data_IF_839114401407
#
_entry.id   IF_839114401407
#
_cell.length_a   1.000
_cell.length_b   1.000
_cell.length_c   1.000
_cell.angle_alpha   90.00
_cell.angle_beta   90.00
_cell.angle_gamma   90.00
#
_symmetry.space_group_name_H-M   'P 1'
#
loop_
_entity.id
_entity.type
_entity.pdbx_description
1 polymer ?
#
# COMPACT_ATOMS: atom_id res chain seq x y z
N UNK A 1 17.50 -27.37 32.19
CA UNK A 1 16.58 -28.03 31.33
C UNK A 1 15.72 -27.36 30.40
N UNK A 2 15.74 -26.77 29.04
CA UNK A 2 14.98 -26.06 28.17
C UNK A 2 14.23 -27.17 27.42
N UNK A 3 13.20 -27.79 27.60
CA UNK A 3 12.21 -29.25 27.27
C UNK A 3 11.58 -27.92 25.90
N UNK A 4 12.42 -28.17 24.64
CA UNK A 4 11.42 -27.86 23.80
C UNK A 4 10.33 -28.44 23.36
N UNK A 5 9.13 -27.50 23.55
CA UNK A 5 7.80 -27.78 23.59
C UNK A 5 7.78 -28.55 22.33
N UNK A 6 7.15 -29.78 21.95
CA UNK A 6 6.78 -30.23 20.42
C UNK A 6 5.93 -29.28 19.38
N UNK A 7 5.15 -28.44 20.22
CA UNK A 7 4.26 -27.57 19.75
C UNK A 7 5.57 -26.61 18.64
N UNK A 8 6.53 -26.20 19.48
CA UNK A 8 7.49 -25.12 18.63
C UNK A 8 7.66 -26.00 17.33
N UNK A 9 7.95 -27.13 17.18
CA UNK A 9 8.41 -27.91 16.16
C UNK A 9 7.57 -27.83 14.76
N UNK A 10 6.29 -27.74 15.57
CA UNK A 10 4.87 -27.78 14.56
C UNK A 10 4.49 -26.46 14.02
N UNK A 11 4.69 -25.20 15.11
CA UNK A 11 4.80 -24.24 14.53
C UNK A 11 5.74 -23.73 13.34
N UNK A 12 6.82 -24.08 13.41
CA UNK A 12 8.64 -23.89 12.38
C UNK A 12 8.33 -24.18 11.37
N UNK A 13 8.01 -25.80 11.52
CA UNK A 13 7.69 -26.66 9.76
C UNK A 13 6.32 -26.25 9.52
N UNK A 14 5.26 -25.91 10.21
CA UNK A 14 4.25 -25.12 9.22
C UNK A 14 4.72 -23.82 8.14
N UNK A 15 5.17 -23.03 9.21
CA UNK A 15 5.63 -21.19 8.97
C UNK A 15 6.72 -21.48 7.50
N UNK A 16 7.40 -22.74 7.97
CA UNK A 16 8.09 -22.99 6.56
C UNK A 16 7.56 -23.52 5.36
N UNK A 17 7.11 -24.64 5.53
CA UNK A 17 6.11 -25.05 4.66
C UNK A 17 5.36 -23.88 4.10
N UNK A 18 4.45 -23.12 4.71
CA UNK A 18 3.79 -22.19 3.77
C UNK A 18 4.41 -21.05 3.12
N UNK A 19 5.24 -20.40 3.88
CA UNK A 19 6.35 -19.35 3.12
C UNK A 19 7.05 -19.97 2.15
N UNK A 20 8.29 -21.05 2.13
CA UNK A 20 8.62 -20.95 1.15
C UNK A 20 8.32 -22.10 0.40
N UNK A 21 7.09 -22.27 -0.05
CA UNK A 21 6.24 -23.29 -0.98
C UNK A 21 6.36 -22.35 -2.15
N UNK A 22 4.99 -21.20 -1.42
CA UNK A 22 4.57 -20.69 -2.46
C UNK A 22 6.02 -19.67 -3.17
N UNK A 23 6.86 -19.28 -2.58
CA UNK A 23 8.30 -18.77 -3.15
C UNK A 23 8.85 -19.68 -4.14
N UNK A 24 9.00 -20.91 -3.55
CA UNK A 24 9.36 -21.46 -4.77
C UNK A 24 8.77 -21.65 -6.18
N UNK A 25 7.32 -21.99 -5.97
CA UNK A 25 6.58 -21.79 -6.77
C UNK A 25 6.75 -20.81 -7.98
N UNK A 26 6.45 -19.39 -6.97
CA UNK A 26 6.93 -18.56 -8.10
C UNK A 26 8.31 -18.12 -8.53
N UNK A 27 9.24 -18.83 -8.29
CA UNK A 27 10.50 -18.77 -8.58
C UNK A 27 10.63 -19.30 -9.69
N UNK A 28 9.94 -20.76 -9.25
CA UNK A 28 10.09 -21.22 -10.53
C UNK A 28 9.23 -21.21 -12.04
N UNK A 29 8.18 -20.30 -11.33
CA UNK A 29 7.30 -20.27 -12.80
C UNK A 29 8.10 -19.16 -13.24
N UNK A 30 8.72 -18.32 -12.88
CA UNK A 30 9.43 -17.16 -12.95
C UNK A 30 10.29 -17.31 -14.49
N UNK A 31 10.90 -18.49 -14.26
CA UNK A 31 11.84 -19.60 -15.31
C UNK A 31 11.22 -20.06 -16.70
N UNK A 32 9.61 -20.62 -16.15
CA UNK A 32 8.86 -21.25 -17.46
C UNK A 32 8.12 -20.62 -18.23
N UNK A 33 8.25 -20.82 -19.52
CA UNK A 33 7.24 -20.01 -20.51
C UNK A 33 6.02 -20.05 -20.41
N UNK A 34 5.66 -18.56 -20.83
CA UNK A 34 3.55 -18.70 -20.59
C UNK A 34 3.06 -18.77 -21.75
N UNK A 35 2.49 -19.56 -22.17
CA UNK A 35 1.59 -19.73 -23.56
C UNK A 35 -0.07 -18.71 -23.17
N UNK A 36 -0.46 -18.49 -24.79
CA UNK A 36 -2.20 -18.25 -24.54
C UNK A 36 -2.85 -19.14 -24.17
N UNK A 37 -2.47 -20.54 -24.03
CA UNK A 37 -3.70 -21.44 -23.42
C UNK A 37 -3.13 -21.94 -22.16
N UNK A 38 -2.24 -21.71 -21.68
CA UNK A 38 -1.77 -22.35 -20.25
C UNK A 38 -0.63 -21.81 -19.52
N UNK A 39 -1.15 -21.37 -18.16
CA UNK A 39 -0.50 -20.26 -17.55
C UNK A 39 1.18 -20.75 -17.19
N UNK A 40 1.43 -21.98 -17.59
CA UNK A 40 2.69 -22.37 -17.47
C UNK A 40 2.91 -23.65 -17.86
N UNK A 41 4.33 -23.40 -19.11
CA UNK A 41 4.30 -24.32 -20.28
C UNK A 41 6.24 -24.58 -20.06
N UNK A 42 7.10 -25.43 -20.20
CA UNK A 42 8.16 -26.00 -20.50
C UNK A 42 8.09 -25.32 -21.77
N UNK A 43 9.30 -24.94 -22.06
CA UNK A 43 10.40 -24.74 -21.73
C UNK A 43 11.25 -23.49 -20.49
N UNK A 44 11.72 -24.35 -20.04
CA UNK A 44 13.17 -23.18 -19.40
C UNK A 44 13.38 -21.88 -20.28
N UNK A 45 12.59 -20.55 -19.86
CA UNK A 45 13.50 -19.33 -20.79
C UNK A 45 13.62 -18.46 -19.59
N UNK A 46 14.85 -17.12 -20.08
CA UNK A 46 15.15 -16.19 -19.56
C UNK A 46 14.24 -15.02 -19.79
N UNK A 47 14.23 -15.35 -20.77
CA UNK A 47 13.29 -14.21 -21.76
C UNK A 47 12.05 -13.08 -21.37
N UNK A 48 11.75 -14.12 -19.54
CA UNK A 48 10.60 -12.92 -18.48
C UNK A 48 11.49 -11.87 -17.85
N UNK A 49 13.03 -12.14 -18.12
CA UNK A 49 13.70 -11.08 -17.17
C UNK A 49 14.26 -10.06 -18.27
N UNK A 50 14.36 -10.67 -19.58
CA UNK A 50 14.94 -9.66 -20.26
C UNK A 50 13.64 -8.24 -20.32
N UNK A 51 12.26 -8.86 -20.24
CA UNK A 51 11.03 -7.89 -20.48
C UNK A 51 11.10 -7.15 -19.24
N UNK A 52 11.91 -7.57 -18.10
CA UNK A 52 11.65 -6.64 -17.37
C UNK A 52 13.03 -5.45 -17.55
N UNK A 53 13.85 -5.23 -18.60
CA UNK A 53 15.13 -4.63 -19.18
C UNK A 53 14.33 -3.46 -19.97
N UNK A 54 12.83 -3.92 -20.52
CA UNK A 54 12.44 -3.08 -21.42
C UNK A 54 12.11 -1.52 -20.54
N UNK A 55 12.15 -0.59 -21.44
CA UNK A 55 11.70 0.75 -20.79
C UNK A 55 10.28 1.05 -20.42
N UNK A 56 9.08 0.42 -20.56
CA UNK A 56 8.20 -0.26 -19.78
C UNK A 56 8.05 -0.28 -18.71
N UNK A 57 8.54 -1.68 -18.13
CA UNK A 57 9.01 -1.77 -17.09
C UNK A 57 9.77 -0.73 -16.34
N UNK A 58 10.75 -0.18 -16.80
CA UNK A 58 11.50 0.65 -16.36
C UNK A 58 11.08 1.74 -15.40
N UNK A 59 10.18 2.27 -16.98
CA UNK A 59 9.09 3.57 -16.34
C UNK A 59 8.17 3.36 -15.15
N UNK A 60 7.68 2.06 -15.12
CA UNK A 60 6.72 1.30 -14.03
C UNK A 60 7.69 1.21 -12.71
N UNK A 61 8.70 0.84 -12.70
CA UNK A 61 9.03 0.90 -11.72
C UNK A 61 9.54 2.04 -10.95
N UNK A 62 10.62 2.85 -11.64
CA UNK A 62 10.64 4.21 -11.23
C UNK A 62 9.34 4.79 -10.97
N UNK A 63 8.00 5.31 -11.35
CA UNK A 63 7.13 5.47 -10.66
C UNK A 63 7.00 5.68 -9.43
N UNK A 64 6.66 4.00 -9.77
CA UNK A 64 6.09 3.18 -8.35
C UNK A 64 7.23 3.66 -7.03
N UNK A 65 8.78 3.65 -7.49
CA UNK A 65 9.93 4.34 -6.68
C UNK A 65 9.34 5.95 -6.31
N UNK A 66 9.41 6.61 -7.11
CA UNK A 66 8.97 8.22 -6.70
C UNK A 66 8.03 8.31 -5.84
N UNK A 67 6.88 7.70 -6.37
CA UNK A 67 5.78 7.47 -5.59
C UNK A 67 5.75 7.05 -4.27
N UNK A 68 6.41 6.11 -3.96
CA UNK A 68 7.07 5.69 -2.25
C UNK A 68 7.64 7.00 -1.79
N UNK A 69 8.82 7.01 -2.35
CA UNK A 69 9.45 8.21 -1.71
C UNK A 69 8.89 9.20 -1.44
N UNK A 70 8.03 9.92 -1.98
CA UNK A 70 7.54 11.08 -2.20
C UNK A 70 6.29 10.91 -1.15
N UNK A 71 5.99 10.11 -0.84
CA UNK A 71 4.64 9.15 0.17
C UNK A 71 5.71 9.25 1.15
N UNK A 72 6.34 8.74 1.56
CA UNK A 72 7.23 8.48 2.43
C UNK A 72 7.72 9.73 3.13
N UNK A 73 8.30 10.58 2.80
CA UNK A 73 8.43 12.32 3.22
C UNK A 73 7.43 12.95 3.59
N UNK A 74 6.35 13.13 3.01
CA UNK A 74 5.13 13.70 2.81
C UNK A 74 4.95 13.22 4.60
N UNK A 75 4.73 11.66 4.46
CA UNK A 75 3.95 11.26 5.70
C UNK A 75 4.56 11.38 6.64
N UNK A 76 6.19 11.75 6.58
CA UNK A 76 7.33 11.91 8.08
C UNK A 76 6.94 13.42 8.69
N UNK A 77 6.94 14.63 7.40
CA UNK A 77 6.79 15.76 7.56
C UNK A 77 5.52 16.15 8.03
N UNK A 78 4.51 15.50 7.77
CA UNK A 78 3.07 15.50 8.61
C UNK A 78 3.22 15.23 10.13
N UNK A 79 3.56 13.72 9.86
CA UNK A 79 2.89 13.31 10.94
C UNK A 79 3.81 13.39 11.98
N UNK A 80 5.14 13.81 11.79
CA UNK A 80 6.02 14.54 12.70
C UNK A 80 5.50 15.43 13.49
N UNK A 81 5.14 16.42 13.35
CA UNK A 81 4.74 17.94 13.78
C UNK A 81 3.03 17.47 14.87
N UNK A 82 2.51 16.26 13.46
CA UNK A 82 1.25 16.17 14.71
C UNK A 82 1.27 15.30 15.82
N UNK A 83 2.80 14.30 15.82
CA UNK A 83 2.57 13.48 17.06
C UNK A 83 3.63 14.29 18.22
N UNK A 84 4.04 15.54 17.71
CA UNK A 84 4.71 16.38 18.69
C UNK A 84 3.65 17.18 19.42
N UNK A 85 2.79 17.86 18.78
CA UNK A 85 1.46 18.31 19.19
C UNK A 85 0.68 16.99 20.38
N UNK A 86 0.45 15.98 19.40
CA UNK A 86 -0.36 15.29 20.55
C UNK A 86 0.13 14.87 21.85
N UNK A 87 1.67 14.52 22.11
CA UNK A 87 2.16 14.62 23.18
C UNK A 87 2.05 15.72 24.13
N UNK A 88 1.47 17.23 23.90
CA UNK A 88 1.07 18.21 24.56
C UNK A 88 -0.42 18.39 24.61
N UNK A 89 -1.22 17.40 24.19
CA UNK A 89 -2.20 17.87 24.42
C UNK A 89 -2.80 16.93 25.58
N UNK A 90 -3.79 17.89 26.44
CA UNK A 90 -4.45 17.29 27.51
C UNK A 90 -5.80 15.96 27.06
N UNK A 91 -5.91 15.67 25.84
CA UNK A 91 -7.08 14.50 25.29
C UNK A 91 -6.25 13.96 24.62
N UNK A 92 -4.86 13.09 24.49
CA UNK A 92 -3.72 12.50 23.91
C UNK A 92 -4.74 10.96 23.95
N UNK A 93 -5.56 10.35 24.71
CA UNK A 93 -6.53 9.19 24.94
C UNK A 93 -7.23 9.32 23.66
N UNK A 94 -7.95 10.52 23.58
CA UNK A 94 -9.05 10.30 22.29
C UNK A 94 -8.46 10.70 21.34
N UNK A 95 -7.36 11.69 21.07
CA UNK A 95 -6.97 11.91 19.42
C UNK A 95 -6.01 10.48 19.42
N UNK A 96 -5.63 9.30 20.31
CA UNK A 96 -4.91 8.23 19.48
C UNK A 96 -6.13 7.45 19.24
N UNK A 97 -7.11 7.60 19.83
CA UNK A 97 -8.51 6.48 19.81
C UNK A 97 -9.17 7.17 18.10
N UNK A 98 -9.03 8.26 17.88
CA UNK A 98 -9.48 8.65 16.08
C UNK A 98 -8.66 8.46 15.28
N UNK A 99 -7.08 7.83 15.89
CA UNK A 99 -6.20 7.65 14.70
C UNK A 99 -6.09 6.21 14.54
N UNK A 100 -6.63 5.42 15.73
CA UNK A 100 -6.63 4.24 15.26
C UNK A 100 -7.92 3.63 15.00
N UNK A 101 -9.55 4.23 14.76
CA UNK A 101 -11.06 4.19 14.56
C UNK A 101 -10.34 3.55 12.89
N UNK A 102 -9.48 4.44 11.95
CA UNK A 102 -9.40 4.36 10.58
C UNK A 102 -8.74 3.31 10.32
N UNK A 103 -7.39 2.44 11.28
CA UNK A 103 -6.93 1.49 11.34
C UNK A 103 -7.78 0.29 11.17
N UNK A 104 -9.00 0.21 12.19
CA UNK A 104 -9.41 -0.73 11.83
C UNK A 104 -10.63 -1.10 10.78
N UNK A 105 -11.02 0.52 10.30
CA UNK A 105 -11.47 -0.19 9.02
C UNK A 105 -10.65 -0.62 7.68
N UNK A 106 -11.57 -1.63 7.25
CA UNK A 106 -11.04 -2.23 6.25
C UNK A 106 -10.83 -1.88 4.85
N UNK A 107 -9.29 -1.59 4.41
CA UNK A 107 -8.59 -1.16 3.55
C UNK A 107 -9.68 -1.46 1.96
N UNK A 108 -10.26 -2.73 1.88
CA UNK A 108 -11.24 -2.53 0.64
C UNK A 108 -12.31 -1.72 0.53
N UNK A 109 -13.17 -1.32 2.00
CA UNK A 109 -14.14 -0.59 2.19
C UNK A 109 -13.84 1.12 2.05
N UNK A 110 -12.47 1.22 2.65
CA UNK A 110 -11.99 2.77 2.25
C UNK A 110 -11.44 2.80 0.81
N UNK A 111 -10.73 1.90 0.35
CA UNK A 111 -10.53 1.92 -1.39
C UNK A 111 -12.13 1.88 -2.13
N UNK A 112 -12.85 1.38 -1.82
CA UNK A 112 -14.48 1.45 -2.48
C UNK A 112 -14.81 2.86 -2.24
N UNK A 113 -15.13 2.97 -1.06
CA UNK A 113 -15.64 4.17 -0.72
C UNK A 113 -15.05 5.81 -1.34
N UNK A 114 -13.60 5.89 -1.26
CA UNK A 114 -12.80 6.85 -1.88
C UNK A 114 -13.30 6.55 -3.63
N UNK A 115 -13.27 5.75 -4.33
CA UNK A 115 -13.40 5.70 -5.69
C UNK A 115 -14.82 6.20 -6.11
N UNK A 116 -15.96 5.60 -4.89
CA UNK A 116 -17.02 6.12 -5.06
C UNK A 116 -16.63 7.82 -5.04
N UNK A 117 -16.41 8.35 -4.26
CA UNK A 117 -16.49 9.77 -4.12
C UNK A 117 -15.72 10.87 -4.91
N UNK A 118 -14.82 9.70 -5.92
CA UNK A 118 -13.69 10.14 -7.08
C UNK A 118 -14.09 9.83 -8.46
N UNK A 119 -15.38 8.97 -8.36
CA UNK A 119 -16.04 8.61 -9.99
C UNK A 119 -16.38 9.70 -10.92
N UNK A 120 -16.58 9.30 -12.14
CA UNK A 120 -16.98 10.71 -12.64
C UNK A 120 -18.42 11.34 -12.01
N UNK A 121 -19.12 10.56 -11.63
CA UNK A 121 -20.49 10.99 -11.16
C UNK A 121 -20.33 11.07 -9.67
N UNK A 122 -19.34 11.08 -8.86
CA UNK A 122 -18.91 11.14 -7.94
C UNK A 122 -19.25 12.78 -6.88
N UNK A 123 -19.87 12.94 -5.77
CA UNK A 123 -19.77 14.46 -5.19
C UNK A 123 -19.04 15.19 -5.26
N UNK A 124 -17.69 15.23 -5.40
CA UNK A 124 -16.37 15.73 -5.52
C UNK A 124 -16.37 16.05 -7.16
N UNK A 125 -16.86 15.11 -8.02
CA UNK A 125 -16.92 15.67 -9.43
C UNK A 125 -17.75 16.21 -9.52
N UNK A 126 -19.13 16.43 -8.72
CA UNK A 126 -20.10 17.28 -8.97
C UNK A 126 -20.13 18.78 -8.33
N UNK A 127 -19.31 18.72 -7.37
CA UNK A 127 -19.11 20.12 -7.28
C UNK A 127 -17.80 20.85 -7.76
N UNK A 128 -16.82 20.06 -8.14
CA UNK A 128 -15.78 21.08 -9.42
C UNK A 128 -16.39 20.99 -10.44
N UNK A 129 -17.14 20.87 -10.92
CA UNK A 129 -18.09 20.73 -12.91
C UNK A 129 -18.84 22.07 -12.09
N UNK A 130 -19.34 22.42 -11.05
CA UNK A 130 -20.48 23.67 -10.86
C UNK A 130 -19.69 24.37 -10.41
N UNK A 131 -18.38 24.29 -10.13
CA UNK A 131 -17.19 25.85 -10.00
C UNK A 131 -16.35 25.81 -11.17
N UNK A 132 -17.06 24.91 -12.08
CA UNK A 132 -16.52 25.05 -13.72
C UNK A 132 -14.65 25.38 -14.09
N UNK A 133 -14.41 24.27 -12.42
CA UNK A 133 -12.78 24.23 -12.55
C UNK A 133 -12.29 22.85 -13.44
N UNK A 134 -12.84 21.82 -13.60
CA UNK A 134 -12.81 21.15 -14.68
C UNK A 134 -13.96 20.91 -15.93
N UNK A 135 -13.17 20.37 -16.84
CA UNK A 135 -13.86 20.16 -18.41
C UNK A 135 -13.98 18.47 -18.18
N UNK A 136 -15.20 18.30 -18.38
CA UNK A 136 -15.47 16.61 -18.04
C UNK A 136 -15.19 15.24 -19.42
N UNK A 137 -14.11 15.52 -19.82
CA UNK A 137 -13.96 14.57 -21.59
C UNK A 137 -12.49 13.71 -21.43
N UNK A 138 -11.75 13.65 -20.42
CA UNK A 138 -10.39 13.38 -20.67
C UNK A 138 -10.41 11.87 -19.90
N UNK A 139 -9.46 10.59 -20.55
CA UNK A 139 -9.11 9.41 -20.31
C UNK A 139 -8.19 9.82 -19.27
N UNK A 140 -7.61 10.84 -18.90
CA UNK A 140 -6.48 11.56 -18.21
C UNK A 140 -6.91 11.52 -16.35
N UNK A 141 -8.44 12.06 -16.59
CA UNK A 141 -9.32 12.27 -15.06
C UNK A 141 -9.57 10.87 -14.50
N UNK A 142 -9.63 10.07 -15.14
CA UNK A 142 -9.56 8.50 -14.68
C UNK A 142 -8.37 8.02 -14.47
N UNK A 143 -7.03 8.80 -15.19
CA UNK A 143 -5.77 8.13 -14.29
C UNK A 143 -5.47 8.79 -13.14
N UNK A 144 -5.62 9.93 -13.35
CA UNK A 144 -5.27 11.04 -11.98
C UNK A 144 -6.14 10.74 -10.93
N UNK A 145 -7.37 10.10 -11.07
CA UNK A 145 -8.12 10.08 -9.74
C UNK A 145 -7.61 8.66 -9.14
N UNK A 146 -7.12 7.38 -9.90
CA UNK A 146 -6.35 6.16 -9.54
C UNK A 146 -5.70 6.58 -8.75
N UNK A 147 -5.11 7.41 -9.44
CA UNK A 147 -3.23 7.88 -8.85
C UNK A 147 -3.50 8.37 -7.44
N UNK A 148 -4.18 9.63 -7.54
CA UNK A 148 -5.38 10.12 -6.30
C UNK A 148 -5.64 9.32 -5.10
N UNK A 149 -6.42 8.38 -5.53
CA UNK A 149 -7.17 7.36 -4.74
C UNK A 149 -5.81 6.25 -4.26
N UNK A 150 -5.02 5.91 -4.89
CA UNK A 150 -3.74 5.18 -4.42
C UNK A 150 -3.35 6.12 -3.29
N UNK A 151 -2.37 6.63 -3.90
CA UNK A 151 -1.96 8.02 -2.47
C UNK A 151 -2.51 8.46 -1.54
N UNK A 152 -3.69 8.96 -1.41
CA UNK A 152 -4.70 9.29 -0.63
C UNK A 152 -5.07 7.90 0.46
N UNK A 153 -5.07 6.60 -0.08
CA UNK A 153 -5.12 5.37 0.68
C UNK A 153 -3.58 5.25 1.27
N UNK A 154 -2.65 5.26 0.40
CA UNK A 154 -1.14 4.88 0.99
C UNK A 154 -0.71 5.83 2.29
N UNK A 155 -1.01 7.15 1.93
CA UNK A 155 -1.15 8.14 3.28
C UNK A 155 -2.09 7.99 4.73
N UNK A 156 -3.37 7.51 4.17
CA UNK A 156 -4.09 7.55 5.25
C UNK A 156 -3.70 5.92 6.23
N UNK A 157 -3.12 4.93 5.36
CA UNK A 157 -2.42 3.76 5.72
C UNK A 157 -1.40 4.03 6.68
N UNK A 158 -0.41 4.26 5.82
CA UNK A 158 1.20 4.87 6.47
C UNK A 158 0.77 5.72 7.57
N UNK A 159 -0.02 6.40 7.55
CA UNK A 159 -0.19 7.37 9.03
C UNK A 159 -0.52 6.62 10.17
N UNK A 160 -1.59 5.65 9.93
CA UNK A 160 -1.72 5.05 11.07
C UNK A 160 -0.38 4.33 11.75
N UNK A 161 0.40 3.97 10.73
CA UNK A 161 1.26 2.81 11.25
C UNK A 161 2.58 4.04 12.05
N UNK A 162 3.11 4.94 11.07
CA UNK A 162 3.97 5.89 11.57
C UNK A 162 3.41 6.22 12.73
N UNK A 163 2.92 6.51 12.70
CA UNK A 163 2.28 7.28 13.95
C UNK A 163 2.58 6.64 15.67
N UNK A 164 2.43 5.66 15.38
CA UNK A 164 2.49 4.31 16.87
C UNK A 164 4.48 4.94 17.02
N UNK A 165 5.12 4.57 16.75
CA UNK A 165 6.27 4.62 16.60
C UNK A 165 6.76 6.10 16.90
N UNK A 166 6.52 6.43 16.08
CA UNK A 166 7.06 8.38 16.77
C UNK A 166 6.69 8.78 17.79
N UNK A 167 5.08 8.62 18.46
CA UNK A 167 4.79 8.63 19.78
C UNK A 167 5.70 8.24 20.67
N UNK A 168 5.80 6.71 20.62
CA UNK A 168 6.54 6.47 21.84
C UNK A 168 8.04 6.56 21.85
N UNK A 169 8.39 6.83 20.72
CA UNK A 169 10.15 7.67 21.03
C UNK A 169 10.08 8.92 21.68
N UNK A 170 9.13 9.69 21.24
CA UNK A 170 8.28 11.06 21.99
C UNK A 170 8.29 11.27 23.59
N UNK A 171 7.80 10.07 23.68
CA UNK A 171 7.64 10.09 25.71
C UNK A 171 8.54 9.20 26.24
N UNK A 172 9.74 8.42 25.43
CA UNK A 172 10.70 8.17 26.21
C UNK A 172 11.71 8.77 26.31
N UNK A 173 11.43 10.04 25.95
CA UNK A 173 12.69 11.53 26.33
C UNK A 173 11.95 12.25 27.54
#
# INVERSE_FOLDING_TARGET
>A
MKVKSPSLYLTYTWLFIFSFIPLGLVLIASFLSRDSSHLVNLPFTLNNYTALLTPVFAKIFFRSLLIALVTTGCCLLIAYPFSYLLVKSKHQSLLLLLIIIPFWTSSLVRTYSLIAILKSKGIINAILLQLHLIDTHSLYYTLILQLSVGWFITYFLLWSYLFLPTWSVLISN
#
